data_IF_953354575740
#
_entry.id   IF_953354575740
#
_cell.length_a   1.000
_cell.length_b   1.000
_cell.length_c   1.000
_cell.angle_alpha   90.00
_cell.angle_beta   90.00
_cell.angle_gamma   90.00
#
_symmetry.space_group_name_H-M   'P 1'
#
loop_
_entity.id
_entity.type
_entity.pdbx_description
1 polymer ?
#
# COMPACT_ATOMS: atom_id res chain seq x y z
N UNK A 1 2.89 22.48 -8.46
CA UNK A 1 3.16 22.56 -6.82
C UNK A 1 1.87 21.90 -6.46
N UNK A 2 2.52 21.31 -5.30
CA UNK A 2 1.59 21.13 -4.57
C UNK A 2 2.01 21.29 -2.95
N UNK A 3 0.66 21.58 -2.12
CA UNK A 3 1.40 22.63 -1.07
C UNK A 3 0.51 21.43 0.33
N UNK A 4 1.31 21.04 1.35
CA UNK A 4 0.59 20.43 2.74
C UNK A 4 -0.28 21.14 2.83
N UNK A 5 -1.28 20.77 3.13
CA UNK A 5 -2.67 21.12 4.30
C UNK A 5 -2.07 21.16 5.85
N UNK A 6 -2.26 22.61 6.28
CA UNK A 6 -1.85 22.55 7.80
C UNK A 6 -2.04 21.33 9.06
N UNK A 7 -3.56 21.16 8.38
CA UNK A 7 -4.16 19.61 9.34
C UNK A 7 -3.35 18.02 8.83
N UNK A 8 -2.32 18.46 7.94
CA UNK A 8 -1.75 17.13 7.61
C UNK A 8 -0.60 17.18 8.27
N UNK A 9 -0.31 18.00 8.94
CA UNK A 9 1.19 18.46 9.68
C UNK A 9 1.40 17.08 11.09
N UNK A 10 2.54 16.50 10.83
CA UNK A 10 2.85 15.32 11.67
C UNK A 10 2.51 14.01 11.27
N UNK A 11 1.28 14.16 10.34
CA UNK A 11 1.03 12.84 9.29
C UNK A 11 2.15 11.80 8.14
N UNK A 12 1.73 11.03 7.83
CA UNK A 12 2.61 10.74 6.95
C UNK A 12 1.70 10.79 5.64
N UNK A 13 2.40 11.64 4.48
CA UNK A 13 1.62 12.25 3.45
C UNK A 13 1.81 11.64 2.36
N UNK A 14 0.81 10.96 1.15
CA UNK A 14 0.79 10.64 -0.03
C UNK A 14 0.42 11.51 -1.46
N UNK A 15 1.06 11.59 -2.30
CA UNK A 15 0.32 12.37 -3.76
C UNK A 15 -0.47 10.51 -4.15
N UNK A 16 -1.46 10.89 -4.45
CA UNK A 16 -1.99 9.64 -5.17
C UNK A 16 -2.70 10.88 -6.90
N UNK A 17 -2.67 9.59 -7.87
CA UNK A 17 -2.99 9.93 -8.89
C UNK A 17 -3.63 8.85 -9.35
N UNK A 18 -5.21 9.21 -9.63
CA UNK A 18 -5.88 8.18 -10.13
C UNK A 18 -6.60 8.92 -11.96
N UNK A 19 -6.89 7.34 -12.29
CA UNK A 19 -7.32 7.56 -14.14
C UNK A 19 -8.62 7.54 -14.52
N UNK A 20 -9.36 6.82 -13.76
CA UNK A 20 -10.59 6.13 -13.67
C UNK A 20 -10.54 4.91 -14.25
N UNK A 21 -9.66 4.18 -14.47
CA UNK A 21 -9.82 2.95 -14.95
C UNK A 21 -8.94 1.96 -14.29
N UNK A 22 -8.78 2.40 -12.38
CA UNK A 22 -8.20 1.47 -11.92
C UNK A 22 -9.19 0.08 -12.00
N UNK A 23 -8.55 -0.94 -11.68
CA UNK A 23 -8.81 -2.32 -12.51
C UNK A 23 -9.01 -2.93 -13.79
N UNK A 24 -8.67 -2.24 -14.14
CA UNK A 24 -7.85 -2.56 -15.89
C UNK A 24 -6.52 -3.12 -15.55
N UNK A 25 -6.74 -4.03 -16.67
CA UNK A 25 -5.03 -4.22 -16.42
C UNK A 25 -3.71 -3.48 -16.91
N UNK A 26 -2.88 -4.01 -16.24
CA UNK A 26 -1.52 -3.01 -16.19
C UNK A 26 -1.41 -1.93 -17.51
N UNK A 27 -1.11 -3.10 -17.74
CA UNK A 27 -0.48 -2.74 -19.86
C UNK A 27 -1.25 -1.45 -20.37
N UNK A 28 -2.68 -1.38 -20.00
CA UNK A 28 -3.54 -0.38 -20.09
C UNK A 28 -3.09 1.35 -19.76
N UNK A 29 -2.62 1.50 -21.20
CA UNK A 29 -2.08 3.08 -20.48
C UNK A 29 -3.28 4.27 -20.40
N UNK A 30 -2.87 5.51 -19.36
CA UNK A 30 -1.79 5.61 -19.58
C UNK A 30 -1.09 5.49 -18.16
N UNK A 31 0.55 5.36 -18.49
CA UNK A 31 1.47 5.28 -17.77
C UNK A 31 2.33 6.47 -17.18
N UNK A 32 2.61 6.89 -16.57
CA UNK A 32 3.52 8.07 -15.59
C UNK A 32 5.09 7.69 -14.81
N UNK A 33 5.67 8.98 -15.44
CA UNK A 33 6.75 8.77 -14.80
C UNK A 33 6.88 10.03 -13.40
N UNK A 34 6.88 9.77 -12.36
CA UNK A 34 7.02 10.81 -11.41
C UNK A 34 8.14 11.44 -10.72
N UNK A 35 8.64 12.85 -10.74
CA UNK A 35 9.58 13.23 -10.26
C UNK A 35 9.11 14.26 -9.18
N UNK A 36 9.38 14.38 -7.96
CA UNK A 36 9.07 14.94 -6.92
C UNK A 36 10.45 15.88 -6.60
N UNK A 37 10.17 17.24 -6.88
CA UNK A 37 11.15 18.58 -6.50
C UNK A 37 12.93 17.95 -7.10
N UNK A 38 12.27 17.68 -8.59
CA UNK A 38 13.30 17.02 -9.54
C UNK A 38 14.04 15.80 -9.45
N UNK A 39 14.21 15.20 -8.13
CA UNK A 39 14.03 13.87 -8.49
C UNK A 39 13.12 12.52 -8.81
N UNK A 40 14.00 11.95 -9.35
CA UNK A 40 12.68 10.50 -10.29
C UNK A 40 12.57 9.69 -8.60
N UNK A 41 11.17 9.72 -8.67
CA UNK A 41 10.84 8.68 -7.36
C UNK A 41 10.23 7.48 -8.00
N UNK A 42 9.52 7.32 -9.04
CA UNK A 42 8.50 5.70 -9.61
C UNK A 42 8.23 6.06 -10.61
N UNK A 43 7.72 5.25 -11.46
CA UNK A 43 6.28 5.02 -12.11
C UNK A 43 4.89 4.77 -11.26
N UNK A 44 3.88 5.64 -11.79
CA UNK A 44 2.99 5.43 -11.61
C UNK A 44 1.71 4.42 -12.85
N UNK A 45 0.91 3.92 -12.31
CA UNK A 45 -0.23 3.17 -13.32
C UNK A 45 -1.41 2.98 -12.52
N UNK A 46 -2.20 2.28 -12.84
CA UNK A 46 -3.13 1.59 -12.65
C UNK A 46 -3.24 0.69 -11.08
N UNK A 47 -2.25 0.43 -10.84
CA UNK A 47 -1.77 -1.00 -9.35
C UNK A 47 -0.79 0.32 -9.07
N UNK A 48 0.13 1.43 -9.30
CA UNK A 48 0.94 2.17 -8.52
C UNK A 48 0.57 3.20 -8.77
N UNK A 49 -0.52 3.77 -7.63
CA UNK A 49 -1.08 5.22 -8.13
C UNK A 49 -0.39 6.37 -6.85
N UNK A 50 0.09 6.12 -5.96
CA UNK A 50 0.67 6.90 -5.30
C UNK A 50 2.17 6.58 -5.02
N UNK A 51 2.73 7.82 -4.42
CA UNK A 51 3.94 7.93 -3.80
C UNK A 51 4.07 8.99 -2.73
N UNK A 52 4.85 8.34 -1.68
CA UNK A 52 5.04 9.19 -0.39
C UNK A 52 5.80 10.38 -0.63
N UNK A 53 5.25 11.84 -0.14
CA UNK A 53 5.74 12.67 -0.34
C UNK A 53 6.38 13.45 1.24
N UNK A 54 6.16 12.93 2.25
CA UNK A 54 6.33 13.44 3.76
C UNK A 54 6.41 11.88 4.36
N UNK A 55 6.70 11.33 5.34
CA UNK A 55 6.79 10.44 6.09
C UNK A 55 6.52 11.02 7.72
N UNK A 56 6.48 12.27 7.88
CA UNK A 56 6.56 13.56 8.71
C UNK A 56 5.97 14.59 8.33
N UNK A 57 4.88 15.16 7.73
CA UNK A 57 4.66 16.30 6.79
C UNK A 57 4.74 17.53 7.74
N UNK A 58 5.25 18.43 7.32
CA UNK A 58 5.00 19.97 7.84
C UNK A 58 3.96 20.83 6.96
N UNK A 59 3.14 21.17 7.62
CA UNK A 59 2.33 22.06 7.33
C UNK A 59 2.81 23.62 6.56
N UNK A 60 2.08 23.57 5.39
CA UNK A 60 2.77 24.62 4.55
C UNK A 60 3.72 24.20 3.82
N UNK A 61 4.54 22.85 3.98
CA UNK A 61 5.94 22.11 2.84
C UNK A 61 4.99 21.90 1.40
N UNK A 62 6.05 22.61 0.28
CA UNK A 62 5.56 22.60 -0.84
C UNK A 62 6.38 22.22 -1.56
N UNK A 63 5.84 21.14 -2.47
CA UNK A 63 6.55 19.92 -3.52
C UNK A 63 5.92 20.70 -4.77
N UNK A 64 6.78 20.03 -5.87
CA UNK A 64 7.00 19.91 -7.08
C UNK A 64 6.97 18.97 -7.99
N UNK A 65 5.90 18.62 -8.00
CA UNK A 65 5.55 16.96 -8.63
C UNK A 65 5.09 17.55 -10.11
N UNK A 66 5.91 16.53 -11.13
CA UNK A 66 6.04 16.30 -12.86
C UNK A 66 5.73 15.18 -12.82
N UNK A 67 4.75 15.19 -13.93
CA UNK A 67 4.45 13.68 -14.45
C UNK A 67 4.92 13.61 -15.77
N UNK A 68 5.36 12.93 -15.98
CA UNK A 68 5.68 12.24 -17.89
C UNK A 68 4.77 11.31 -18.03
N UNK A 69 3.47 11.73 -19.06
CA UNK A 69 2.88 10.41 -19.73
C UNK A 69 3.19 9.95 -20.51
N UNK A 70 2.88 8.78 -20.38
CA UNK A 70 3.03 8.19 -21.86
C UNK A 70 1.47 7.05 -21.60
N UNK A 71 0.88 7.33 -23.37
CA UNK A 71 -0.26 6.71 -23.53
C UNK A 71 -0.27 5.53 -24.64
N UNK A 72 0.83 5.16 -25.40
CA UNK A 72 1.27 4.83 -26.65
C UNK A 72 0.71 5.43 -27.53
N UNK A 73 0.04 4.79 -28.62
CA UNK A 73 -0.49 4.86 -29.71
C UNK A 73 -1.92 5.19 -29.61
N UNK A 74 -2.06 5.22 -28.81
CA UNK A 74 -3.76 5.51 -28.20
C UNK A 74 -4.29 6.97 -28.05
N UNK A 75 -5.04 7.08 -28.76
CA UNK A 75 -5.75 9.00 -28.71
C UNK A 75 -6.81 8.93 -28.07
N UNK A 76 -7.19 9.10 -26.59
CA UNK A 76 -8.19 8.98 -26.11
C UNK A 76 -8.39 10.16 -24.79
N UNK A 77 -9.37 10.73 -24.42
CA UNK A 77 -8.86 11.67 -23.19
C UNK A 77 -9.39 11.32 -21.72
N UNK A 78 -8.43 11.52 -21.05
CA UNK A 78 -8.99 11.04 -19.63
C UNK A 78 -8.66 12.17 -18.78
N UNK A 79 -9.82 11.83 -17.38
CA UNK A 79 -9.17 12.67 -16.48
C UNK A 79 -7.89 12.17 -15.18
N UNK A 80 -7.57 12.88 -15.07
CA UNK A 80 -6.50 12.69 -14.22
C UNK A 80 -7.10 13.73 -12.98
N UNK A 81 -7.62 12.98 -11.66
CA UNK A 81 -7.70 13.16 -10.78
C UNK A 81 -6.11 13.32 -9.67
N UNK A 82 -5.45 14.34 -9.21
CA UNK A 82 -4.68 14.31 -8.53
C UNK A 82 -4.64 14.90 -6.71
N UNK A 83 -4.71 14.03 -5.97
CA UNK A 83 -4.93 14.40 -4.77
C UNK A 83 -3.46 13.98 -3.51
N UNK A 84 -3.50 14.89 -2.23
CA UNK A 84 -2.85 14.60 -1.25
C UNK A 84 -3.68 13.92 -0.19
N UNK A 85 -2.94 12.50 0.35
CA UNK A 85 -4.05 12.41 1.25
C UNK A 85 -3.32 11.70 2.51
N UNK A 86 -3.58 11.76 3.25
CA UNK A 86 -2.99 10.85 4.90
C UNK A 86 -2.81 9.60 4.63
N UNK A 87 -1.90 8.54 4.45
CA UNK A 87 -1.43 7.80 4.76
C UNK A 87 -1.23 6.96 6.44
N UNK A 88 -2.38 6.26 6.68
CA UNK A 88 -2.43 5.48 8.18
C UNK A 88 -1.69 4.56 8.19
N UNK A 89 -0.22 4.88 8.71
CA UNK A 89 1.17 3.86 8.87
C UNK A 89 0.44 2.62 9.55
N UNK A 90 -0.12 3.06 10.79
CA UNK A 90 -0.37 2.08 12.04
C UNK A 90 -1.42 1.12 11.03
N UNK A 91 -2.52 1.72 10.38
CA UNK A 91 -3.68 0.77 10.25
C UNK A 91 -3.25 -0.21 8.63
N UNK A 92 -2.35 0.53 7.76
CA UNK A 92 -1.64 -0.22 6.78
C UNK A 92 -0.98 -1.34 7.35
N UNK A 93 0.12 -1.17 8.06
CA UNK A 93 1.09 -2.37 8.92
C UNK A 93 -0.23 -3.89 8.94
N UNK A 94 -1.05 -3.51 9.93
CA UNK A 94 -2.41 -3.97 10.34
C UNK A 94 -2.81 -4.76 9.41
N UNK A 95 -3.26 -4.14 8.27
CA UNK A 95 -3.75 -4.73 7.03
C UNK A 95 -3.00 -5.20 6.69
N UNK A 96 -1.64 -5.47 6.34
CA UNK A 96 -0.80 -6.76 5.52
C UNK A 96 -0.36 -7.63 6.78
N UNK A 97 -0.19 -6.91 8.30
CA UNK A 97 -0.05 -8.43 9.01
C UNK A 97 -1.09 -9.56 8.90
N UNK A 98 -2.33 -9.06 8.37
CA UNK A 98 -3.85 -9.97 8.36
C UNK A 98 -3.76 -10.37 7.06
N UNK A 99 -3.71 -9.49 6.35
CA UNK A 99 -3.65 -10.08 4.72
C UNK A 99 -2.83 -10.56 4.22
N UNK A 100 -1.79 -10.80 4.55
CA UNK A 100 -0.82 -11.81 3.91
C UNK A 100 -1.17 -13.00 4.65
N UNK A 101 -1.19 -13.36 5.64
CA UNK A 101 -1.40 -14.62 6.51
C UNK A 101 -2.91 -15.04 5.22
N UNK A 102 -3.93 -14.42 5.58
CA UNK A 102 -5.27 -14.93 5.00
C UNK A 102 -5.03 -15.25 3.56
N UNK A 103 -4.15 -14.68 2.58
CA UNK A 103 -3.84 -14.99 1.21
C UNK A 103 -3.50 -16.20 1.36
N UNK A 104 -2.13 -16.55 2.21
CA UNK A 104 -1.70 -17.66 2.18
C UNK A 104 -2.47 -18.90 3.04
N UNK A 105 -2.99 -18.72 3.66
CA UNK A 105 -4.46 -19.89 3.92
C UNK A 105 -5.49 -20.41 2.70
N UNK A 106 -5.30 -19.38 2.11
CA UNK A 106 -6.29 -19.58 0.82
C UNK A 106 -5.42 -20.39 -0.58
N UNK A 107 -4.69 -20.43 -0.42
CA UNK A 107 -3.39 -21.75 -0.76
C UNK A 107 -3.30 -22.76 -0.25
N UNK A 108 -3.70 -23.18 0.93
CA UNK A 108 -4.13 -24.17 1.59
C UNK A 108 -5.05 -25.33 1.53
N UNK A 109 -4.85 -27.04 1.53
CA UNK A 109 -6.36 -27.52 2.03
C UNK A 109 -6.70 -26.72 3.22
N UNK A 110 -8.45 -26.56 2.99
CA UNK A 110 -9.16 -26.29 4.58
C UNK A 110 -9.61 -27.23 5.47
N UNK A 111 -8.75 -28.94 5.70
CA UNK A 111 -8.60 -29.22 6.50
C UNK A 111 -7.49 -29.41 6.79
N UNK A 112 -6.60 -29.07 6.65
CA UNK A 112 -5.01 -28.55 7.08
C UNK A 112 -4.97 -27.41 8.07
N UNK A 113 -4.32 -28.33 9.48
CA UNK A 113 -3.98 -27.47 10.50
C UNK A 113 -3.29 -26.24 10.32
N UNK A 114 -2.81 -25.96 9.46
CA UNK A 114 -2.06 -24.96 8.76
C UNK A 114 -2.85 -23.79 8.91
N UNK A 115 -4.06 -23.91 7.98
CA UNK A 115 -4.96 -23.32 7.41
C UNK A 115 -5.97 -22.66 8.78
N UNK A 116 -5.99 -23.87 9.51
CA UNK A 116 -6.98 -23.51 10.60
C UNK A 116 -6.28 -22.43 11.37
N UNK A 117 -5.40 -22.90 11.94
CA UNK A 117 -4.31 -22.04 13.32
C UNK A 117 -4.42 -20.82 11.99
N UNK A 118 -4.34 -20.62 10.39
CA UNK A 118 -3.78 -19.26 10.25
C UNK A 118 -5.14 -18.32 10.47
N UNK A 119 -6.39 -18.81 9.88
CA UNK A 119 -7.82 -18.19 10.30
C UNK A 119 -8.27 -17.92 11.41
N UNK A 120 -7.72 -19.02 12.93
CA UNK A 120 -7.74 -18.94 13.64
C UNK A 120 -7.46 -17.42 14.35
N UNK A 121 -6.02 -17.26 14.42
CA UNK A 121 -5.59 -16.04 14.68
C UNK A 121 -5.77 -14.45 13.85
N UNK A 122 -6.21 -14.75 12.36
CA UNK A 122 -6.89 -13.46 11.63
C UNK A 122 -8.13 -13.48 12.56
N UNK A 123 -9.26 -14.12 12.70
CA UNK A 123 -10.16 -13.93 13.23
C UNK A 123 -10.40 -13.35 14.74
N UNK A 124 -9.52 -14.15 15.34
CA UNK A 124 -9.30 -13.25 16.66
C UNK A 124 -8.70 -11.85 17.10
N UNK A 125 -7.90 -11.56 16.48
CA UNK A 125 -6.99 -10.05 15.95
C UNK A 125 -8.35 -9.44 15.73
N UNK A 126 -9.04 -9.78 14.20
CA UNK A 126 -9.96 -8.75 13.38
C UNK A 126 -11.10 -8.61 14.84
N UNK A 127 -11.37 -9.65 15.82
CA UNK A 127 -12.32 -9.72 17.01
C UNK A 127 -12.23 -8.17 18.00
N UNK A 128 -10.74 -8.06 17.63
CA UNK A 128 -10.35 -6.71 19.19
C UNK A 128 -10.23 -5.53 18.41
N UNK A 129 -10.72 -5.28 17.29
CA UNK A 129 -10.86 -4.12 16.08
C UNK A 129 -11.70 -3.41 16.59
N UNK A 130 -12.37 -2.57 16.94
CA UNK A 130 -13.33 -1.71 16.88
C UNK A 130 -13.32 -0.55 15.87
N UNK A 131 -13.97 -1.24 14.64
CA UNK A 131 -14.34 -0.35 13.52
C UNK A 131 -15.14 0.84 13.39
N UNK A 132 -16.15 1.28 14.80
CA UNK A 132 -17.07 1.86 14.78
C UNK A 132 -16.85 3.49 14.30
N UNK A 133 -15.60 3.99 15.26
CA UNK A 133 -15.28 4.84 14.94
C UNK A 133 -13.50 5.22 14.75
N UNK A 134 -13.75 4.95 13.35
CA UNK A 134 -12.33 4.55 12.90
C UNK A 134 -11.79 6.34 12.71
N UNK A 135 -10.15 6.05 12.91
CA UNK A 135 -9.55 7.56 13.25
C UNK A 135 -9.52 8.09 14.65
N UNK A 136 -10.74 7.61 15.57
CA UNK A 136 -10.94 8.23 16.99
C UNK A 136 -9.97 7.12 17.60
N UNK A 137 -9.48 7.68 19.22
CA UNK A 137 -8.58 7.17 19.65
C UNK A 137 -8.69 5.87 20.48
N UNK A 138 -10.51 5.61 20.57
CA UNK A 138 -10.38 4.64 20.76
C UNK A 138 -10.54 3.54 19.29
N UNK A 139 -10.17 3.85 18.45
CA UNK A 139 -9.82 2.86 16.93
C UNK A 139 -8.33 2.49 17.62
N UNK A 140 -7.72 3.12 17.57
CA UNK A 140 -6.32 3.37 17.63
C UNK A 140 -5.86 2.56 18.47
N UNK A 141 -6.63 2.73 20.12
CA UNK A 141 -6.23 1.81 21.24
C UNK A 141 -6.76 0.29 20.73
N UNK A 142 -7.82 -0.39 20.30
CA UNK A 142 -8.18 -1.32 19.44
C UNK A 142 -7.41 -2.24 18.55
N UNK A 143 -7.07 -0.75 17.60
CA UNK A 143 -6.02 -1.36 16.79
C UNK A 143 -4.61 -1.97 17.60
N UNK A 144 -3.77 -1.36 18.39
CA UNK A 144 -2.93 -1.89 18.90
C UNK A 144 -3.11 -3.42 19.66
N UNK A 145 -3.96 -3.37 20.26
CA UNK A 145 -4.93 -4.31 21.16
C UNK A 145 -4.16 -5.63 19.92
N UNK A 146 -4.76 -5.12 18.66
CA UNK A 146 -5.54 -6.58 17.45
C UNK A 146 -3.96 -6.77 17.22
N UNK A 147 -3.06 -5.30 16.89
CA UNK A 147 -1.48 -5.43 16.27
C UNK A 147 -0.73 -6.55 16.70
N UNK A 148 -0.86 -6.67 18.75
CA UNK A 148 -0.36 -7.16 19.50
C UNK A 148 -0.70 -8.75 19.67
N UNK A 149 -1.71 -9.25 19.63
CA UNK A 149 -2.91 -9.94 19.22
C UNK A 149 -2.28 -10.92 17.99
N UNK A 150 -2.31 -10.75 16.85
CA UNK A 150 -1.73 -11.41 15.77
C UNK A 150 -0.36 -11.38 15.88
N UNK A 151 0.52 -10.57 16.22
CA UNK A 151 1.85 -10.94 16.61
C UNK A 151 2.26 -11.66 17.60
N UNK A 152 2.14 -11.95 18.59
CA UNK A 152 1.85 -13.06 19.58
C UNK A 152 1.76 -14.01 19.33
N UNK A 153 0.00 -14.29 19.11
CA UNK A 153 -0.46 -15.30 18.27
C UNK A 153 -0.12 -16.16 17.35
N UNK A 154 0.63 -15.32 16.50
CA UNK A 154 1.02 -15.91 14.98
C UNK A 154 2.33 -15.63 14.66
N UNK A 155 2.69 -14.55 14.58
CA UNK A 155 4.16 -14.20 14.27
C UNK A 155 5.41 -14.78 15.23
N UNK A 156 4.86 -14.52 16.30
CA UNK A 156 5.85 -14.95 17.33
C UNK A 156 5.99 -16.40 17.60
N UNK A 157 4.53 -17.14 17.16
CA UNK A 157 4.93 -18.43 17.25
C UNK A 157 5.74 -19.47 15.88
N UNK A 158 4.81 -18.88 14.88
CA UNK A 158 5.05 -19.92 13.81
C UNK A 158 6.09 -19.32 12.65
N UNK A 159 6.31 -17.80 12.70
CA UNK A 159 7.39 -17.44 11.88
C UNK A 159 8.60 -16.99 12.20
N UNK A 160 9.14 -16.72 13.55
CA UNK A 160 10.04 -16.35 14.23
C UNK A 160 11.78 -16.93 14.36
N UNK A 161 11.22 -18.41 13.81
CA UNK A 161 12.36 -19.49 14.12
C UNK A 161 12.92 -19.45 12.83
N UNK A 162 12.43 -19.41 11.57
CA UNK A 162 12.60 -19.62 10.18
C UNK A 162 13.68 -18.47 10.00
N UNK A 163 15.06 -18.65 9.82
CA UNK A 163 15.69 -17.55 9.14
C UNK A 163 15.36 -16.74 8.57
N UNK A 164 16.02 -15.68 8.37
CA UNK A 164 15.48 -14.15 7.59
C UNK A 164 15.58 -14.31 6.32
N UNK A 165 14.33 -14.38 5.78
CA UNK A 165 14.39 -14.54 4.17
C UNK A 165 15.59 -13.89 3.61
N UNK A 166 16.36 -14.14 2.78
CA UNK A 166 17.27 -13.46 1.92
C UNK A 166 16.57 -12.86 0.78
N UNK A 167 16.45 -11.55 0.07
CA UNK A 167 15.81 -11.13 -1.20
C UNK A 167 16.75 -10.56 -1.97
N UNK A 168 17.18 -10.91 -3.06
CA UNK A 168 17.86 -10.65 -3.70
C UNK A 168 17.26 -10.09 -4.75
N UNK A 169 17.31 -8.63 -5.15
CA UNK A 169 17.13 -7.87 -5.79
C UNK A 169 17.75 -7.81 -6.96
N UNK A 170 17.71 -8.63 -8.11
CA UNK A 170 18.34 -8.19 -9.41
C UNK A 170 17.42 -7.01 -10.37
N UNK A 171 18.21 -6.49 -10.97
CA UNK A 171 17.30 -5.48 -11.97
C UNK A 171 17.48 -6.50 -12.67
N UNK A 172 15.95 -6.51 -13.77
CA UNK A 172 15.70 -7.03 -15.05
C UNK A 172 14.95 -6.45 -15.62
N UNK A 173 15.34 -6.40 -17.14
CA UNK A 173 14.56 -5.88 -17.91
C UNK A 173 13.52 -7.01 -18.67
N UNK A 174 12.71 -7.57 -18.95
CA UNK A 174 11.83 -8.12 -19.46
C UNK A 174 11.18 -7.76 -20.62
N UNK A 175 12.19 -8.55 -21.87
CA UNK A 175 12.47 -8.22 -23.39
C UNK A 175 11.74 -9.21 -24.15
N UNK A 176 10.31 -9.18 -24.29
CA UNK A 176 10.24 -9.92 -24.90
C UNK A 176 10.37 -9.18 -26.72
N UNK A 177 11.04 -10.02 -27.18
CA UNK A 177 11.59 -9.56 -28.42
C UNK A 177 10.52 -9.26 -29.64
N UNK A 178 9.64 -9.14 -29.55
CA UNK A 178 8.77 -9.31 -30.86
C UNK A 178 7.03 -8.52 -29.99
N UNK A 179 7.32 -7.93 -29.16
CA UNK A 179 5.96 -7.10 -28.88
C UNK A 179 6.16 -5.42 -30.11
N UNK A 180 5.47 -5.85 -30.84
CA UNK A 180 4.45 -4.94 -32.06
C UNK A 180 3.25 -5.01 -32.12
#
# INVERSE_FOLDING_TARGET
TVTIPEDFAGKCVVFQLTTGREGEWDATNPQFTIYVNGRLVQGLDVNHREVILAENARGGDAYRVILSAFTGDQNFSLRLDACLRVLDRATEKYFYDLNVPYQTAKLLPEDSQAYLTILKAVNESLNLLDMRREGFPEYYESLARAQENITREFYDQYCGEHGQPEILCVGHTHIDCAWL
#
